data_IF_623495682791
#
_entry.id   IF_623495682791
#
_cell.length_a   1.000
_cell.length_b   1.000
_cell.length_c   1.000
_cell.angle_alpha   90.00
_cell.angle_beta   90.00
_cell.angle_gamma   90.00
#
_symmetry.space_group_name_H-M   'P 1'
#
loop_
_entity.id
_entity.type
_entity.pdbx_description
1 polymer ?
#
# COMPACT_ATOMS: atom_id res chain seq x y z
N UNK A 1 7.02 -8.50 24.00
CA UNK A 1 8.18 -9.76 23.94
C UNK A 1 7.34 -11.12 23.90
N UNK A 2 8.17 -11.86 23.11
CA UNK A 2 8.44 -13.42 22.85
C UNK A 2 9.48 -13.99 23.12
N UNK A 3 9.11 -15.10 22.94
CA UNK A 3 10.22 -16.15 22.80
C UNK A 3 10.07 -17.27 22.16
N UNK A 4 10.71 -17.38 21.19
CA UNK A 4 11.10 -18.41 19.88
C UNK A 4 11.33 -19.39 20.48
N UNK A 5 10.50 -20.86 19.64
CA UNK A 5 10.37 -22.19 20.14
C UNK A 5 11.39 -22.72 20.23
N UNK A 6 11.68 -24.01 20.83
CA UNK A 6 12.71 -25.05 21.02
C UNK A 6 13.30 -25.30 19.40
N UNK A 7 12.29 -25.55 18.68
CA UNK A 7 12.43 -25.95 17.32
C UNK A 7 12.87 -24.76 16.23
N UNK A 8 12.82 -23.13 16.83
CA UNK A 8 12.92 -22.42 15.79
C UNK A 8 13.94 -22.49 14.69
N UNK A 9 13.64 -22.25 13.68
CA UNK A 9 14.62 -22.48 12.23
C UNK A 9 14.99 -21.28 12.23
N UNK A 10 16.68 -21.32 11.77
CA UNK A 10 17.26 -19.75 11.99
C UNK A 10 16.80 -18.82 10.82
N UNK A 11 15.71 -17.73 10.78
CA UNK A 11 14.61 -16.92 10.32
C UNK A 11 15.15 -15.11 10.78
N UNK A 12 15.11 -14.48 9.70
CA UNK A 12 15.30 -13.31 9.80
C UNK A 12 14.15 -12.30 11.12
N UNK A 13 14.86 -11.77 12.15
CA UNK A 13 14.33 -10.85 13.17
C UNK A 13 12.71 -10.27 12.59
N UNK A 14 12.70 -9.66 11.20
CA UNK A 14 12.08 -8.43 11.05
C UNK A 14 10.63 -9.47 10.61
N UNK A 15 11.53 -11.10 9.48
CA UNK A 15 10.26 -11.90 9.49
C UNK A 15 9.51 -12.49 10.40
N UNK A 16 10.41 -12.98 11.47
CA UNK A 16 9.85 -13.79 12.37
C UNK A 16 9.21 -12.80 12.76
N UNK A 17 9.11 -11.35 13.56
CA UNK A 17 8.23 -10.47 14.23
C UNK A 17 6.98 -9.76 13.10
N UNK A 18 6.87 -10.12 11.89
CA UNK A 18 6.07 -9.85 11.18
C UNK A 18 4.80 -10.95 11.46
N UNK A 19 5.38 -12.42 11.21
CA UNK A 19 5.02 -13.55 11.37
C UNK A 19 3.57 -13.49 12.82
N UNK A 20 4.60 -13.01 13.82
CA UNK A 20 3.89 -13.29 15.48
C UNK A 20 3.20 -11.76 15.94
N UNK A 21 3.42 -10.79 14.68
CA UNK A 21 2.66 -9.38 15.26
C UNK A 21 1.63 -9.24 14.35
N UNK A 22 0.31 -9.80 14.58
CA UNK A 22 -0.61 -9.07 13.62
C UNK A 22 -0.68 -7.74 13.42
N UNK A 23 -0.99 -7.15 12.43
CA UNK A 23 -1.27 -5.80 12.08
C UNK A 23 0.21 -4.79 11.90
N UNK A 24 1.31 -5.30 12.32
CA UNK A 24 2.62 -4.74 11.96
C UNK A 24 3.09 -5.46 10.63
N UNK A 25 3.27 -4.14 9.70
CA UNK A 25 4.49 -4.23 8.61
C UNK A 25 5.87 -4.53 8.84
N UNK A 26 6.12 -5.93 7.96
CA UNK A 26 7.77 -5.88 7.75
C UNK A 26 8.68 -4.49 7.73
N UNK A 27 8.09 -3.80 7.35
CA UNK A 27 8.96 -1.94 7.07
C UNK A 27 8.86 -1.54 8.50
N UNK A 28 7.83 -1.70 8.76
CA UNK A 28 7.45 -0.95 10.17
C UNK A 28 8.73 -1.62 11.57
N UNK A 29 9.03 -2.85 11.17
CA UNK A 29 9.80 -3.46 12.37
C UNK A 29 11.35 -3.42 11.66
N UNK A 30 11.52 -3.25 10.70
CA UNK A 30 13.31 -2.88 9.95
C UNK A 30 13.17 -1.44 10.60
N UNK A 31 12.00 -0.16 10.40
CA UNK A 31 12.49 0.86 10.73
C UNK A 31 12.79 0.73 12.43
N UNK A 32 12.32 0.00 13.07
CA UNK A 32 12.38 -0.06 14.71
C UNK A 32 13.95 -0.62 14.76
N UNK A 33 14.00 -1.54 13.76
CA UNK A 33 15.47 -2.41 14.23
C UNK A 33 16.75 -1.55 13.95
N UNK A 34 16.75 -0.45 13.12
CA UNK A 34 17.31 0.38 12.80
C UNK A 34 17.89 1.37 13.68
N UNK A 35 16.15 1.89 14.38
CA UNK A 35 16.30 3.36 15.62
C UNK A 35 16.71 2.76 16.97
N UNK A 36 17.38 0.92 16.83
CA UNK A 36 17.80 0.15 18.14
C UNK A 36 16.78 -0.47 18.41
N UNK A 37 15.36 -0.05 18.33
CA UNK A 37 14.15 -0.43 19.46
C UNK A 37 13.76 -2.37 19.14
N UNK A 38 14.73 -2.82 18.77
CA UNK A 38 14.59 -4.49 18.86
C UNK A 38 15.79 -5.49 18.95
N UNK A 39 15.60 -5.81 20.37
CA UNK A 39 16.15 -6.43 20.92
C UNK A 39 16.19 -7.95 21.49
N UNK A 40 17.49 -8.67 21.01
CA UNK A 40 17.48 -9.93 21.49
C UNK A 40 17.89 -10.44 22.55
N UNK A 41 17.76 -10.99 23.55
CA UNK A 41 18.42 -11.82 24.76
C UNK A 41 19.27 -9.68 25.47
N UNK A 42 18.10 -8.93 25.37
CA UNK A 42 18.55 -7.70 26.05
C UNK A 42 19.85 -7.26 25.22
N UNK A 43 19.91 -7.05 23.98
CA UNK A 43 20.77 -6.84 23.07
C UNK A 43 20.37 -5.91 22.07
N UNK A 44 20.75 -4.57 21.61
CA UNK A 44 19.73 -4.71 20.20
C UNK A 44 20.47 -5.24 19.07
N UNK A 45 19.56 -5.33 18.09
CA UNK A 45 20.27 -6.35 16.66
C UNK A 45 19.28 -5.71 15.70
N UNK A 46 19.98 -5.66 14.40
CA UNK A 46 19.48 -5.16 13.48
C UNK A 46 18.71 -5.96 12.32
N UNK A 47 18.06 -5.63 11.39
CA UNK A 47 16.53 -6.58 10.67
C UNK A 47 16.74 -7.50 10.17
N UNK A 48 18.31 -7.81 10.06
CA UNK A 48 18.71 -9.42 9.59
C UNK A 48 19.15 -10.20 10.29
N UNK A 49 18.74 -9.91 11.87
CA UNK A 49 19.49 -11.09 12.89
C UNK A 49 18.85 -12.08 12.54
N UNK A 50 19.53 -13.48 12.72
CA UNK A 50 18.73 -14.38 12.59
C UNK A 50 18.42 -15.32 13.99
N UNK A 51 16.99 -15.28 14.10
CA UNK A 51 16.53 -15.73 15.38
C UNK A 51 16.68 -17.22 15.90
N UNK A 52 17.23 -17.35 16.50
CA UNK A 52 17.62 -18.91 17.43
C UNK A 52 16.47 -19.40 18.55
N UNK A 53 16.55 -21.23 18.50
CA UNK A 53 15.75 -21.51 19.26
C UNK A 53 16.06 -20.49 21.02
N UNK A 54 15.28 -20.09 21.19
CA UNK A 54 14.99 -19.88 22.77
C UNK A 54 15.48 -18.31 22.81
N UNK A 55 15.13 -17.87 21.92
CA UNK A 55 15.90 -16.33 22.18
C UNK A 55 14.42 -15.67 22.36
N UNK A 56 14.81 -14.61 23.25
CA UNK A 56 14.07 -13.68 24.15
C UNK A 56 13.82 -12.36 23.16
N UNK A 57 13.08 -12.45 21.97
CA UNK A 57 12.79 -10.55 21.20
C UNK A 57 12.04 -10.16 22.20
N UNK A 58 12.30 -8.42 22.03
CA UNK A 58 11.72 -7.80 22.36
C UNK A 58 11.92 -6.83 21.27
N UNK A 59 10.49 -5.75 21.40
CA UNK A 59 10.20 -4.76 20.30
C UNK A 59 9.31 -4.00 21.19
N UNK A 60 10.32 -2.64 20.74
CA UNK A 60 9.33 -0.92 20.70
C UNK A 60 8.90 -0.72 19.99
N UNK A 61 7.98 -0.14 19.41
CA UNK A 61 7.25 0.46 18.70
C UNK A 61 6.78 1.72 18.95
N UNK A 62 7.61 2.84 18.23
CA UNK A 62 6.87 4.12 18.69
C UNK A 62 5.33 4.37 18.65
N UNK A 63 4.20 3.46 18.21
CA UNK A 63 2.94 3.79 17.99
C UNK A 63 2.33 2.68 17.80
N UNK A 64 1.08 2.54 18.92
CA UNK A 64 0.38 1.16 18.74
C UNK A 64 0.01 0.43 17.19
N UNK A 65 -0.15 -0.77 16.71
CA UNK A 65 -0.53 -1.00 15.15
C UNK A 65 -1.61 -0.06 15.10
N UNK A 66 -1.59 0.67 14.00
CA UNK A 66 -2.74 1.15 13.29
C UNK A 66 -3.67 -0.05 13.07
N UNK A 67 -5.14 0.15 13.38
CA UNK A 67 -5.95 -0.59 12.82
C UNK A 67 -6.52 -0.37 10.90
N UNK A 68 -5.96 -1.02 10.01
CA UNK A 68 -5.89 -0.86 8.32
C UNK A 68 -7.89 -1.61 8.40
N UNK A 69 -8.34 -1.38 9.38
CA UNK A 69 -10.06 -1.83 8.76
C UNK A 69 -10.49 -0.47 7.93
N UNK A 70 -10.96 -1.41 7.13
CA UNK A 70 -11.60 0.32 5.69
C UNK A 70 -12.75 0.55 6.53
N UNK A 71 -13.00 1.25 7.10
CA UNK A 71 -14.37 2.13 7.28
C UNK A 71 -15.01 2.41 6.24
N UNK A 72 -16.27 1.82 5.70
CA UNK A 72 -17.02 2.64 4.79
C UNK A 72 -17.21 4.17 4.93
N UNK A 73 -17.35 4.98 3.90
CA UNK A 73 -17.50 6.55 4.23
C UNK A 73 -18.42 7.08 2.91
N UNK A 74 -19.43 7.61 3.15
CA UNK A 74 -20.35 8.29 2.50
C UNK A 74 -19.89 9.29 1.83
N UNK A 75 -18.80 8.83 1.04
CA UNK A 75 -18.21 9.98 0.05
C UNK A 75 -18.16 10.13 -1.68
N UNK A 76 -19.33 11.37 -2.01
CA UNK A 76 -19.47 11.03 -3.39
C UNK A 76 -18.37 11.10 -4.50
N UNK A 77 -18.47 9.46 -5.72
CA UNK A 77 -17.55 9.93 -6.35
C UNK A 77 -17.84 10.37 -8.01
N UNK A 78 -17.32 11.10 -7.93
CA UNK A 78 -17.78 11.52 -9.70
C UNK A 78 -17.24 10.29 -10.49
N UNK A 79 -18.81 9.22 -10.72
CA UNK A 79 -18.58 8.14 -11.60
C UNK A 79 -19.16 8.75 -13.30
N UNK A 80 -18.13 8.16 -14.35
CA UNK A 80 -17.99 8.47 -15.50
C UNK A 80 -18.48 7.69 -16.38
N UNK A 81 -18.44 6.42 -15.87
CA UNK A 81 -18.96 5.07 -17.11
C UNK A 81 -18.94 4.02 -15.64
N UNK A 82 -19.65 2.88 -16.30
CA UNK A 82 -20.43 1.86 -15.37
C UNK A 82 -20.59 0.94 -15.99
N UNK A 83 -20.42 -0.02 -15.88
CA UNK A 83 -21.51 -1.68 -16.26
C UNK A 83 -21.34 -2.60 -15.27
N UNK A 84 -21.54 -3.82 -15.45
CA UNK A 84 -22.13 -5.15 -14.98
C UNK A 84 -20.19 -5.59 -14.05
N UNK A 85 -19.17 -5.17 -15.24
CA UNK A 85 -17.50 -5.57 -14.80
C UNK A 85 -16.84 -4.51 -14.30
N UNK A 86 -16.99 -3.09 -14.80
CA UNK A 86 -16.16 -2.24 -14.27
C UNK A 86 -16.80 -1.02 -13.99
N UNK A 87 -16.17 0.16 -13.02
CA UNK A 87 -16.68 1.57 -12.64
C UNK A 87 -15.64 2.32 -12.80
N UNK A 88 -15.68 3.28 -13.94
CA UNK A 88 -14.80 4.01 -13.71
C UNK A 88 -14.68 5.59 -13.13
N UNK A 89 -14.12 6.21 -12.58
CA UNK A 89 -14.86 7.45 -11.75
C UNK A 89 -13.19 8.17 -12.24
N UNK A 90 -13.70 9.93 -12.32
CA UNK A 90 -13.20 10.69 -12.10
C UNK A 90 -12.60 11.21 -10.89
N UNK A 91 -11.25 10.63 -10.27
CA UNK A 91 -10.78 11.10 -8.89
C UNK A 91 -10.15 12.38 -8.86
N UNK A 92 -10.39 13.24 -8.00
CA UNK A 92 -10.41 14.54 -7.86
C UNK A 92 -8.64 14.65 -7.46
N UNK A 93 -8.21 15.81 -7.48
CA UNK A 93 -7.09 16.11 -6.82
C UNK A 93 -6.96 16.21 -5.58
N UNK A 94 -6.38 15.91 -4.83
CA UNK A 94 -6.02 15.85 -2.87
C UNK A 94 -6.27 14.49 -2.15
N UNK A 95 -7.52 13.42 -3.12
CA UNK A 95 -7.90 12.08 -2.86
C UNK A 95 -6.80 11.01 -2.86
N UNK A 96 -6.53 10.42 -2.15
CA UNK A 96 -5.96 9.56 -1.41
C UNK A 96 -6.33 8.19 -1.98
N UNK A 97 -5.98 7.34 -3.02
CA UNK A 97 -6.50 6.50 -3.36
C UNK A 97 -6.51 5.24 -2.20
N UNK A 98 -5.30 4.74 -1.48
CA UNK A 98 -5.18 3.70 -0.12
C UNK A 98 -5.30 4.48 0.71
N UNK A 99 -5.25 4.00 1.98
CA UNK A 99 -5.13 4.11 3.12
C UNK A 99 -3.56 4.00 3.72
N UNK A 100 -3.02 4.81 3.87
CA UNK A 100 -1.64 4.57 4.73
C UNK A 100 -1.45 5.87 5.12
N UNK A 101 0.31 6.31 5.49
CA UNK A 101 0.60 7.16 6.46
C UNK A 101 0.02 8.61 6.83
N UNK A 102 -0.95 8.78 7.68
CA UNK A 102 -0.87 10.16 7.83
C UNK A 102 -2.67 10.29 6.85
N UNK A 103 -2.87 9.55 6.29
CA UNK A 103 -4.51 9.39 5.45
C UNK A 103 -4.80 8.20 6.10
N UNK A 104 -5.30 8.06 7.02
CA UNK A 104 -6.20 6.43 7.23
C UNK A 104 -7.76 6.46 6.62
N UNK A 105 -8.14 7.61 6.76
CA UNK A 105 -9.15 7.77 6.22
C UNK A 105 -9.76 8.77 5.07
N UNK A 106 -11.02 8.81 4.59
CA UNK A 106 -11.28 9.90 3.68
C UNK A 106 -10.76 9.46 2.02
N UNK A 107 -10.10 8.56 1.98
CA UNK A 107 -9.75 7.94 0.72
C UNK A 107 -10.77 7.17 0.18
N UNK A 108 -9.93 7.03 -1.17
CA UNK A 108 -10.81 6.29 -2.41
C UNK A 108 -11.73 4.84 -2.14
N UNK A 109 -10.63 4.31 -2.02
CA UNK A 109 -11.25 2.87 -0.79
C UNK A 109 -12.19 2.72 0.17
N UNK A 110 -12.05 3.82 1.11
CA UNK A 110 -13.22 4.59 2.16
C UNK A 110 -14.64 4.35 1.30
N UNK A 111 -14.54 5.53 0.52
CA UNK A 111 -15.65 5.71 -0.73
C UNK A 111 -15.94 4.40 -1.41
N UNK A 112 -15.10 3.57 -2.07
CA UNK A 112 -15.56 2.26 -2.60
C UNK A 112 -16.21 1.15 -1.99
N UNK A 113 -15.80 1.28 -0.48
CA UNK A 113 -16.20 0.62 0.59
C UNK A 113 -17.99 0.96 1.15
N UNK A 114 -17.95 1.85 0.81
CA UNK A 114 -19.55 2.38 0.85
C UNK A 114 -20.23 1.99 -0.13
N UNK A 115 -19.88 2.28 -1.38
CA UNK A 115 -20.23 2.54 -2.69
C UNK A 115 -20.65 0.94 -3.38
N UNK A 116 -20.15 -0.28 -2.86
CA UNK A 116 -19.85 -1.57 -3.08
C UNK A 116 -20.57 -2.20 -1.88
N UNK A 117 -20.93 -2.15 -0.36
CA UNK A 117 -20.95 -2.28 0.36
C UNK A 117 -21.91 -3.14 0.74
N UNK A 118 -23.09 -3.67 -0.50
CA UNK A 118 -23.84 -4.70 -1.05
C UNK A 118 -23.78 -5.57 -1.83
N UNK A 119 -22.63 -5.54 -2.70
CA UNK A 119 -21.40 -6.08 -3.74
C UNK A 119 -20.64 -6.85 -3.48
N UNK A 120 -19.74 -6.19 -2.95
CA UNK A 120 -18.17 -7.01 -2.99
C UNK A 120 -17.97 -6.78 -1.13
N UNK A 121 -17.12 -7.80 -1.05
CA UNK A 121 -16.75 -8.01 -0.09
C UNK A 121 -15.39 -6.82 0.48
N UNK A 122 -15.99 -6.26 1.38
CA UNK A 122 -15.85 -5.24 1.91
C UNK A 122 -14.44 -5.50 3.22
N UNK A 123 -13.74 -6.87 3.12
CA UNK A 123 -12.52 -7.13 3.93
C UNK A 123 -11.93 -7.86 2.99
N UNK A 124 -11.89 -7.37 1.61
CA UNK A 124 -11.04 -7.10 0.88
C UNK A 124 -10.36 -5.57 0.86
N UNK A 125 -9.02 -6.11 1.18
CA UNK A 125 -8.00 -4.39 1.26
C UNK A 125 -7.93 -3.76 0.09
N UNK A 126 -8.25 -4.18 -1.13
CA UNK A 126 -8.08 -3.51 -2.33
C UNK A 126 -9.60 -4.06 -3.26
N UNK A 127 -10.37 -3.75 -2.47
CA UNK A 127 -12.08 -3.61 -2.98
C UNK A 127 -11.94 -2.56 -4.66
N UNK A 128 -11.40 -3.69 -5.80
CA UNK A 128 -11.99 -3.77 -7.21
C UNK A 128 -11.10 -2.63 -7.46
N UNK A 129 -9.80 -2.30 -6.57
CA UNK A 129 -8.62 -1.75 -7.07
C UNK A 129 -7.41 -2.37 -8.18
N UNK A 130 -7.26 -2.21 -9.30
CA UNK A 130 -6.54 -2.79 -10.46
C UNK A 130 -5.18 -1.58 -10.47
N UNK A 131 -5.43 -0.46 -10.10
CA UNK A 131 -4.12 0.53 -10.29
C UNK A 131 -4.51 1.79 -9.38
N UNK A 132 -3.48 2.64 -9.22
CA UNK A 132 -3.24 3.60 -8.30
C UNK A 132 -2.98 4.77 -9.17
N UNK A 133 -3.26 6.25 -8.69
CA UNK A 133 -2.74 7.55 -9.46
C UNK A 133 -2.58 7.97 -8.14
N UNK A 134 -1.67 9.34 -7.88
CA UNK A 134 -1.42 10.15 -6.89
C UNK A 134 -2.21 10.91 -6.03
N UNK A 135 -2.20 11.15 -4.66
CA UNK A 135 -2.53 12.03 -4.38
C UNK A 135 -3.38 13.10 -4.83
N UNK A 136 -2.24 13.85 -5.68
CA UNK A 136 -2.78 15.06 -5.81
C UNK A 136 -3.08 14.96 -7.64
N UNK A 137 -2.87 14.14 -8.28
CA UNK A 137 -3.08 13.50 -9.69
C UNK A 137 -4.48 13.91 -9.36
N UNK A 138 -5.39 13.77 -10.45
CA UNK A 138 -6.67 14.09 -10.91
C UNK A 138 -7.08 12.95 -12.32
N UNK A 139 -7.78 12.56 -12.69
CA UNK A 139 -8.75 11.79 -13.96
C UNK A 139 -8.56 10.59 -13.37
N UNK A 140 -8.98 10.12 -14.86
CA UNK A 140 -9.72 8.13 -14.98
C UNK A 140 -8.76 7.46 -14.01
N UNK A 141 -10.03 6.75 -13.03
CA UNK A 141 -9.63 5.12 -12.42
C UNK A 141 -10.29 4.65 -12.67
N UNK A 142 -9.94 3.38 -12.71
CA UNK A 142 -10.80 1.89 -13.53
C UNK A 142 -10.64 1.23 -11.69
N UNK A 143 -11.94 0.92 -11.73
CA UNK A 143 -12.08 -0.25 -10.88
C UNK A 143 -12.76 -1.44 -11.56
N UNK A 144 -12.83 -2.49 -10.64
CA UNK A 144 -13.24 -3.74 -11.32
C UNK A 144 -14.51 -4.04 -9.90
N UNK A 145 -15.63 -4.62 -10.83
CA UNK A 145 -16.50 -4.89 -9.99
C UNK A 145 -16.86 -6.41 -9.65
N UNK A 146 -16.05 -7.12 -10.36
CA UNK A 146 -16.05 -8.82 -10.16
C UNK A 146 -14.61 -9.21 -10.20
N UNK A 147 -14.35 -10.55 -9.54
CA UNK A 147 -13.36 -10.89 -9.50
C UNK A 147 -12.42 -11.17 -10.33
N UNK A 148 -13.23 -11.65 -11.40
CA UNK A 148 -12.92 -11.83 -13.30
C UNK A 148 -12.14 -10.63 -13.77
N UNK A 149 -13.07 -9.32 -13.68
CA UNK A 149 -12.38 -8.15 -14.13
C UNK A 149 -11.32 -7.82 -13.61
N UNK A 150 -11.28 -7.81 -12.00
CA UNK A 150 -10.30 -7.54 -11.18
C UNK A 150 -8.67 -8.65 -11.46
N UNK A 151 -9.00 -9.68 -11.71
CA UNK A 151 -8.18 -10.63 -12.56
C UNK A 151 -7.34 -10.27 -13.67
N UNK A 152 -8.36 -9.79 -14.93
CA UNK A 152 -8.19 -9.73 -15.98
C UNK A 152 -7.57 -8.29 -16.34
N UNK A 153 -8.36 -7.09 -15.69
CA UNK A 153 -7.78 -5.89 -15.94
C UNK A 153 -6.57 -5.91 -15.17
N UNK A 154 -6.38 -6.25 -14.09
CA UNK A 154 -4.68 -6.19 -13.11
C UNK A 154 -3.52 -6.86 -13.69
N UNK A 155 -3.76 -8.03 -14.87
CA UNK A 155 -2.90 -8.77 -15.52
C UNK A 155 -2.52 -7.61 -16.81
N UNK A 156 -3.24 -7.10 -17.28
CA UNK A 156 -3.24 -5.46 -18.21
C UNK A 156 -2.44 -4.75 -17.40
N UNK A 157 -2.52 -4.12 -16.35
CA UNK A 157 -1.86 -3.49 -15.65
C UNK A 157 -0.31 -3.74 -15.04
N UNK A 158 -0.60 -5.08 -14.96
CA UNK A 158 0.76 -5.18 -14.79
C UNK A 158 1.80 -5.92 -15.94
N UNK A 159 1.15 -6.19 -17.29
CA UNK A 159 1.54 -6.23 -18.34
C UNK A 159 1.85 -4.69 -19.36
N UNK A 160 1.49 -4.16 -18.76
CA UNK A 160 2.04 -2.62 -19.06
C UNK A 160 1.10 -2.42 -20.57
N UNK A 161 0.14 -3.37 -20.48
CA UNK A 161 -0.46 -3.48 -21.78
C UNK A 161 -1.72 -2.14 -21.91
N UNK A 162 -2.04 -1.69 -20.91
CA UNK A 162 -2.79 -0.13 -20.96
C UNK A 162 -2.11 0.73 -21.29
N UNK A 163 -2.90 2.01 -22.33
CA UNK A 163 -2.65 3.00 -22.54
C UNK A 163 -3.48 3.78 -21.57
N UNK A 164 -1.88 4.94 -21.31
CA UNK A 164 -1.94 5.89 -20.07
C UNK A 164 -1.62 7.23 -20.84
N UNK A 165 -2.52 8.37 -20.85
CA UNK A 165 -2.11 9.92 -20.74
C UNK A 165 -2.29 10.46 -19.74
N UNK A 166 -1.38 11.62 -19.37
CA UNK A 166 -0.95 11.79 -18.53
C UNK A 166 -0.90 13.63 -18.98
N UNK A 167 -1.79 14.80 -18.81
CA UNK A 167 -1.29 16.25 -18.66
C UNK A 167 -0.84 17.17 -17.59
N UNK A 168 0.34 17.17 -17.58
CA UNK A 168 1.29 18.05 -16.55
C UNK A 168 2.14 18.93 -16.74
N UNK A 169 1.44 20.57 -15.88
CA UNK A 169 2.30 21.64 -15.79
C UNK A 169 3.67 21.32 -15.32
N UNK A 170 4.77 21.83 -15.64
CA UNK A 170 5.74 21.64 -15.50
C UNK A 170 6.95 23.06 -15.98
N UNK A 171 7.83 23.40 -15.17
CA UNK A 171 8.82 23.92 -14.76
C UNK A 171 9.21 24.33 -15.58
N UNK A 172 10.33 25.43 -16.34
CA UNK A 172 10.47 25.93 -17.48
C UNK A 172 9.89 25.28 -18.93
N UNK A 173 10.93 25.46 -20.26
CA UNK A 173 10.25 25.21 -21.23
C UNK A 173 11.47 23.94 -21.92
N UNK A 174 10.56 23.67 -22.79
CA UNK A 174 11.39 21.97 -24.08
C UNK A 174 11.97 23.15 -25.11
N UNK A 175 13.04 22.21 -25.55
CA UNK A 175 13.84 22.69 -26.64
C UNK A 175 12.95 22.14 -28.21
N UNK A 176 12.42 21.09 -27.48
CA UNK A 176 11.46 20.20 -28.83
C UNK A 176 10.32 19.80 -28.25
N UNK A 177 9.04 19.98 -29.17
CA UNK A 177 7.40 19.56 -28.87
C UNK A 177 7.60 18.06 -28.33
N UNK A 178 8.32 17.26 -28.33
CA UNK A 178 8.11 16.14 -28.22
C UNK A 178 9.17 15.45 -27.73
N UNK A 179 9.77 14.36 -27.29
CA UNK A 179 10.63 13.38 -26.64
C UNK A 179 10.09 12.27 -26.16
N UNK A 180 11.20 11.66 -25.51
CA UNK A 180 11.05 9.92 -25.07
C UNK A 180 12.07 10.68 -23.52
N UNK A 181 11.64 10.15 -22.53
CA UNK A 181 12.73 10.03 -21.39
C UNK A 181 12.63 8.62 -20.95
N UNK A 182 13.52 8.35 -20.60
CA UNK A 182 13.88 6.96 -19.99
C UNK A 182 14.78 6.87 -18.77
N UNK A 183 14.31 5.90 -17.98
CA UNK A 183 14.90 6.32 -16.36
C UNK A 183 14.61 5.18 -15.58
N UNK A 184 15.22 5.02 -14.36
CA UNK A 184 14.60 4.37 -13.09
C UNK A 184 14.66 5.00 -12.32
N UNK A 185 12.75 5.36 -11.80
CA UNK A 185 12.47 6.16 -10.42
C UNK A 185 13.21 5.62 -9.47
N UNK A 186 13.68 6.52 -8.33
CA UNK A 186 13.81 5.99 -6.90
C UNK A 186 13.88 7.17 -6.25
N UNK A 187 13.74 6.85 -4.89
CA UNK A 187 13.60 8.12 -3.99
C UNK A 187 14.74 8.63 -3.84
N UNK A 188 15.02 9.68 -3.74
CA UNK A 188 16.30 10.29 -3.35
C UNK A 188 16.82 10.23 -1.72
N UNK A 189 17.88 9.70 -1.50
CA UNK A 189 18.24 9.27 0.38
C UNK A 189 18.41 10.88 0.96
N UNK A 190 18.67 11.78 0.01
CA UNK A 190 19.48 13.32 0.81
C UNK A 190 17.93 14.16 1.54
N UNK A 191 16.67 13.57 1.17
CA UNK A 191 15.77 14.04 1.71
C UNK A 191 15.24 13.29 3.12
#
# INVERSE_FOLDING_TARGET
RSQADKGQTPQRVDKYLAEHMPGTSRNRIQNAADAGHVWVNGKPVSSNYKVKPLDIIQVLLDHEPHDYTIHPEDIPLNVVYEDDDVLVINKPAGMVVHPGHGNYEHTLLNALAYYFQDQLDINDPNIGLVHRIDKDTSGLLLIAKTPEAKTELGKQFFDHTTERTYNALVWGTFAEDSGTIEGALARDNRE
#
